data_IF_704963282865
#
_entry.id   IF_704963282865
#
_cell.length_a   1.000
_cell.length_b   1.000
_cell.length_c   1.000
_cell.angle_alpha   90.00
_cell.angle_beta   90.00
_cell.angle_gamma   90.00
#
_symmetry.space_group_name_H-M   'P 1'
#
loop_
_entity.id
_entity.type
_entity.pdbx_description
1 polymer ?
#
# COMPACT_ATOMS: atom_id res chain seq x y z
N UNK A 1 -7.89 -0.78 -12.22
CA UNK A 1 -6.95 -1.56 -11.27
C UNK A 1 -5.52 -1.31 -11.53
N UNK A 2 -4.86 -1.30 -10.46
CA UNK A 2 -3.56 -1.14 -10.20
C UNK A 2 -3.09 -1.98 -9.42
N UNK A 3 -1.70 -2.39 -9.65
CA UNK A 3 -0.73 -3.13 -8.73
C UNK A 3 0.35 -1.97 -8.46
N UNK A 4 0.76 -2.35 -6.91
CA UNK A 4 1.39 -1.34 -6.11
C UNK A 4 2.72 -2.31 -5.46
N UNK A 5 3.49 -2.31 -5.94
CA UNK A 5 4.82 -2.98 -5.21
C UNK A 5 5.33 -2.04 -4.19
N UNK A 6 5.57 -2.23 -3.17
CA UNK A 6 6.06 -1.57 -1.90
C UNK A 6 7.82 -2.42 -1.49
N UNK A 7 8.56 -1.95 -1.53
CA UNK A 7 9.71 -2.44 -1.12
C UNK A 7 9.92 -1.53 0.37
N UNK A 8 9.84 -2.59 1.65
CA UNK A 8 9.84 -2.40 2.84
C UNK A 8 10.87 -2.20 3.74
N UNK A 9 11.57 -0.78 3.93
CA UNK A 9 13.06 -0.74 4.98
C UNK A 9 12.14 0.08 6.19
N UNK A 10 13.06 0.16 6.94
CA UNK A 10 12.98 0.58 8.69
C UNK A 10 12.91 1.76 8.47
N UNK A 11 12.87 2.75 7.85
CA UNK A 11 13.52 4.20 7.55
C UNK A 11 12.67 4.59 6.42
N UNK A 12 12.10 3.64 5.46
CA UNK A 12 11.41 4.44 4.33
C UNK A 12 10.89 2.96 3.63
N UNK A 13 9.85 3.46 2.97
CA UNK A 13 9.46 2.20 1.73
C UNK A 13 9.20 3.25 0.12
N UNK A 14 9.91 2.12 -0.76
CA UNK A 14 9.89 2.76 -1.84
C UNK A 14 8.94 1.75 -2.79
N UNK A 15 8.00 2.56 -3.26
CA UNK A 15 6.66 2.54 -3.76
C UNK A 15 6.56 2.36 -5.49
N UNK A 16 5.89 1.24 -6.13
CA UNK A 16 6.10 1.67 -7.24
C UNK A 16 4.66 1.16 -7.99
N UNK A 17 3.79 2.12 -8.70
CA UNK A 17 2.09 1.90 -9.02
C UNK A 17 2.50 1.70 -10.44
N UNK A 18 1.86 0.74 -10.68
CA UNK A 18 1.60 0.19 -12.44
C UNK A 18 0.40 -0.21 -13.12
N UNK A 19 0.01 0.09 -14.00
CA UNK A 19 -1.35 -0.69 -14.75
C UNK A 19 -1.44 -1.93 -14.89
N UNK A 20 -2.60 -2.42 -15.68
CA UNK A 20 -2.59 -3.64 -15.86
C UNK A 20 -1.32 -4.43 -16.85
N UNK A 21 -0.87 -3.59 -17.74
CA UNK A 21 -0.30 -4.26 -18.54
C UNK A 21 1.46 -3.90 -17.83
N UNK A 22 1.37 -3.17 -17.20
CA UNK A 22 2.59 -3.35 -16.59
C UNK A 22 3.55 -2.04 -16.84
N UNK A 23 2.90 -0.87 -17.49
CA UNK A 23 3.31 0.40 -17.23
C UNK A 23 3.18 0.97 -16.14
N UNK A 24 4.61 1.76 -15.58
CA UNK A 24 5.03 2.36 -14.46
C UNK A 24 3.79 3.78 -14.45
N UNK A 25 3.05 3.62 -13.37
CA UNK A 25 2.22 5.05 -13.60
C UNK A 25 3.01 5.96 -12.31
N UNK A 26 3.70 5.42 -11.49
CA UNK A 26 3.92 6.26 -10.21
C UNK A 26 5.03 5.80 -9.84
N UNK A 27 5.99 6.50 -8.88
CA UNK A 27 7.19 5.49 -8.15
C UNK A 27 7.29 7.12 -7.20
N UNK A 28 7.74 6.73 -5.75
CA UNK A 28 7.83 7.08 -4.58
C UNK A 28 8.29 6.74 -3.69
N UNK A 29 9.51 7.44 -2.76
CA UNK A 29 10.04 6.83 -1.53
C UNK A 29 8.90 7.41 -0.48
N UNK A 30 8.17 6.77 0.47
CA UNK A 30 7.64 7.30 1.53
C UNK A 30 8.47 7.48 3.37
N UNK A 31 7.77 7.58 3.95
CA UNK A 31 8.86 7.42 5.39
C UNK A 31 7.97 6.65 5.78
N UNK A 32 9.05 5.88 7.37
CA UNK A 32 8.17 5.10 8.59
C UNK A 32 6.91 5.62 8.65
N UNK A 33 6.29 5.51 9.36
CA UNK A 33 5.13 6.14 10.32
C UNK A 33 3.93 6.10 9.10
N UNK A 34 3.18 7.45 10.32
CA UNK A 34 1.97 7.78 9.99
C UNK A 34 2.17 8.69 8.88
N UNK A 35 2.95 9.94 8.05
CA UNK A 35 3.18 10.30 7.61
C UNK A 35 3.57 10.01 6.35
N UNK A 36 4.29 8.94 6.62
CA UNK A 36 4.76 8.18 5.41
C UNK A 36 3.07 7.21 4.87
N UNK A 37 2.50 6.88 5.45
CA UNK A 37 0.67 6.17 5.28
C UNK A 37 -0.19 7.50 4.73
N UNK A 38 0.04 8.56 4.89
CA UNK A 38 -0.88 9.27 4.52
C UNK A 38 -0.57 9.92 3.29
N UNK A 39 0.95 9.49 2.94
CA UNK A 39 1.39 9.98 1.51
C UNK A 39 1.22 8.79 0.91
N UNK A 40 1.26 7.65 1.06
CA UNK A 40 0.83 6.23 0.25
C UNK A 40 -0.62 6.53 0.27
N UNK A 41 -1.35 6.86 1.20
CA UNK A 41 -3.16 7.03 0.37
C UNK A 41 -3.02 7.73 -0.55
N UNK A 42 -2.37 9.25 -0.38
CA UNK A 42 -2.30 10.09 -1.42
C UNK A 42 -2.26 10.15 -2.69
N UNK A 43 -1.00 8.67 -2.59
CA UNK A 43 -0.29 8.53 -4.10
C UNK A 43 -1.70 7.85 -4.78
N UNK A 44 -2.36 6.63 -3.92
CA UNK A 44 -3.22 5.67 -4.70
C UNK A 44 -4.56 6.15 -5.10
N UNK A 45 -4.66 7.15 -4.39
CA UNK A 45 -6.22 7.74 -4.56
C UNK A 45 -5.80 8.75 -5.77
N UNK A 46 -4.47 8.99 -6.18
CA UNK A 46 -4.69 9.52 -8.16
C UNK A 46 -4.52 8.42 -8.60
N UNK A 47 -4.55 7.03 -8.40
CA UNK A 47 -4.30 6.24 -9.32
C UNK A 47 -5.81 5.15 -9.15
N UNK A 48 -6.63 5.09 -8.33
CA UNK A 48 -7.78 4.41 -8.45
C UNK A 48 -8.79 4.96 -7.27
N UNK A 49 -10.04 5.18 -7.93
CA UNK A 49 -10.80 5.38 -6.96
C UNK A 49 -11.98 4.88 -6.07
N UNK A 50 -11.54 3.23 -6.36
CA UNK A 50 -12.31 2.31 -5.33
C UNK A 50 -10.86 1.69 -5.05
N UNK A 51 -10.84 1.39 -3.57
CA UNK A 51 -9.88 0.41 -3.33
C UNK A 51 -9.61 -0.95 -3.41
N UNK A 52 -11.05 -1.85 -3.81
CA UNK A 52 -11.14 -2.71 -4.75
C UNK A 52 -10.23 -2.95 -5.79
N UNK A 53 -9.65 -1.57 -6.43
CA UNK A 53 -8.40 -2.00 -7.60
C UNK A 53 -7.61 -2.38 -7.39
N UNK A 54 -7.31 -1.85 -6.24
CA UNK A 54 -5.81 -1.60 -5.67
C UNK A 54 -5.38 -3.27 -5.35
N UNK A 55 -4.56 -3.53 -5.88
CA UNK A 55 -3.80 -5.09 -5.54
C UNK A 55 -2.41 -5.00 -5.48
N UNK A 56 -1.46 -4.97 -3.79
CA UNK A 56 -0.85 -4.63 -3.47
C UNK A 56 0.02 -5.83 -3.38
N UNK A 57 1.68 -5.86 -3.57
CA UNK A 57 2.47 -6.89 -3.59
C UNK A 57 3.72 -6.23 -2.88
N UNK A 58 4.44 -7.09 -1.43
CA UNK A 58 5.18 -7.12 -0.75
C UNK A 58 6.22 -7.70 -1.17
N UNK A 59 7.23 -6.99 -0.88
CA UNK A 59 8.64 -8.07 -1.29
C UNK A 59 9.38 -8.32 -0.13
N UNK A 60 8.93 -9.63 0.30
CA UNK A 60 9.64 -10.30 1.65
C UNK A 60 10.77 -11.06 1.28
N UNK A 61 12.14 -11.14 2.06
CA UNK A 61 12.91 -11.84 2.30
C UNK A 61 13.11 -13.52 1.12
N UNK A 62 11.77 -13.93 1.35
CA UNK A 62 11.02 -15.39 1.06
C UNK A 62 10.48 -15.31 -0.49
N UNK A 63 10.38 -14.24 -1.43
CA UNK A 63 9.35 -13.79 -2.04
C UNK A 63 8.66 -12.89 -1.76
N UNK A 64 7.46 -12.89 -2.88
CA UNK A 64 6.23 -11.42 -2.95
C UNK A 64 5.09 -12.09 -2.26
N UNK A 65 5.00 -11.70 -1.40
CA UNK A 65 3.53 -11.59 -0.54
C UNK A 65 2.77 -10.35 -1.06
N UNK A 66 1.36 -11.15 -1.97
CA UNK A 66 0.71 -10.18 -2.68
C UNK A 66 -1.11 -10.23 -1.93
N UNK A 67 -1.84 -9.29 -1.67
CA UNK A 67 -2.98 -9.28 -1.16
C UNK A 67 -3.58 -7.98 -1.95
N UNK A 68 -4.79 -8.31 -1.57
CA UNK A 68 -5.69 -7.20 -1.98
C UNK A 68 -6.17 -5.90 -1.14
N UNK A 69 -6.02 -4.42 -1.19
CA UNK A 69 -5.00 -3.86 -0.43
C UNK A 69 -7.19 -3.08 0.36
N UNK A 70 -7.14 -2.71 1.36
CA UNK A 70 -8.03 -2.45 2.07
C UNK A 70 -7.82 -1.48 3.00
N UNK A 71 -8.45 -0.48 2.96
CA UNK A 71 -8.79 0.48 3.79
C UNK A 71 -8.86 0.68 5.14
N UNK A 72 -8.48 1.19 5.99
CA UNK A 72 -8.40 1.01 7.57
C UNK A 72 -10.55 1.57 7.36
N UNK A 73 -11.17 0.72 7.50
CA UNK A 73 -12.20 1.24 8.00
C UNK A 73 -11.82 0.38 10.05
N UNK A 74 -11.85 1.73 10.20
CA UNK A 74 -11.38 1.33 12.06
C UNK A 74 -13.07 0.76 12.78
N UNK A 75 -12.56 -0.66 12.88
CA UNK A 75 -13.56 -0.92 14.13
C UNK A 75 -12.30 -1.72 14.95
N UNK A 76 -11.74 -1.26 15.89
CA UNK A 76 -11.34 -1.45 16.97
C UNK A 76 -12.13 -1.84 17.32
N UNK A 77 -12.69 -3.27 17.65
CA UNK A 77 -13.71 -3.98 18.91
C UNK A 77 -12.53 -4.05 20.03
N UNK A 78 -12.98 -3.38 20.85
CA UNK A 78 -12.55 -2.91 22.28
C UNK A 78 -12.97 -4.64 23.07
N UNK A 79 -11.93 -4.71 22.89
CA UNK A 79 -11.70 -6.32 23.89
C UNK A 79 -11.47 -5.29 25.40
N UNK A 80 -12.76 -5.42 26.09
CA UNK A 80 -12.93 -5.15 27.39
C UNK A 80 -12.38 -6.41 28.26
N UNK A 81 -11.51 -6.67 28.27
CA UNK A 81 -11.00 -7.88 29.47
C UNK A 81 -10.54 -7.05 30.81
N UNK A 82 -11.83 -7.42 32.03
CA UNK A 82 -11.50 -7.27 33.25
C UNK A 82 -10.25 -7.74 34.14
#
# INVERSE_FOLDING_TARGET
>A
MIFVGIDWSEQHHDIEVQDTDGAVLATARVADGLDGIGSLHALLAGHADDPAEVVVGIEIDRGLLSGRWSPPAMKCSGRSSR
#
